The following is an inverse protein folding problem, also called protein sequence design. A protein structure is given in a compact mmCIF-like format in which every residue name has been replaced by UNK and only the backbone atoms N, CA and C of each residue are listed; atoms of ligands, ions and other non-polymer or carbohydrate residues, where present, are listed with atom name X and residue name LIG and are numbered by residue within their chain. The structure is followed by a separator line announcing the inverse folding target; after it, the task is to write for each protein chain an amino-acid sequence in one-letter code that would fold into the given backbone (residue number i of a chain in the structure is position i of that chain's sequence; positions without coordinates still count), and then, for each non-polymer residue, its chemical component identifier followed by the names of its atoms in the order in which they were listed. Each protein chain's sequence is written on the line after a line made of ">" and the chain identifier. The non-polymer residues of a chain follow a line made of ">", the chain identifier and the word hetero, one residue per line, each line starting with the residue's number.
data_IF_481606845285
#
_entry.id   IF_481606845285
#
_cell.length_a   1.000
_cell.length_b   1.000
_cell.length_c   1.000
_cell.angle_alpha   90.00
_cell.angle_beta   90.00
_cell.angle_gamma   90.00
#
_symmetry.space_group_name_H-M   'P 1'
#
loop_
_entity.id
_entity.type
_entity.pdbx_description
1 polymer ?
#
# COMPACT_ATOMS: atom_id res chain seq x y z
N UNK A 1 26.55 16.85 27.97
CA UNK A 1 25.88 15.65 27.08
C UNK A 1 23.90 15.55 26.33
N UNK A 2 23.74 16.47 24.95
CA UNK A 2 22.56 16.86 24.63
C UNK A 2 21.72 15.45 25.24
N UNK A 3 20.59 15.46 25.55
CA UNK A 3 19.51 14.64 25.73
C UNK A 3 18.98 13.69 24.34
N UNK A 4 19.65 12.48 24.42
CA UNK A 4 19.22 11.50 23.70
C UNK A 4 17.61 11.66 23.29
N UNK A 5 17.16 12.60 22.47
CA UNK A 5 15.32 12.68 22.47
C UNK A 5 14.99 11.26 21.32
N UNK A 6 14.48 10.38 22.10
CA UNK A 6 13.78 8.98 21.98
C UNK A 6 12.31 9.14 21.17
N UNK A 7 12.39 8.96 19.42
CA UNK A 7 11.11 8.83 19.03
C UNK A 7 9.99 8.87 19.59
N UNK A 8 9.77 7.57 20.09
CA UNK A 8 8.63 7.36 21.35
C UNK A 8 8.31 8.18 22.38
N UNK A 9 9.09 9.17 22.56
CA UNK A 9 9.18 10.25 23.62
C UNK A 9 8.58 11.54 22.79
N UNK A 10 8.31 11.59 21.89
CA UNK A 10 7.26 12.64 21.55
C UNK A 10 5.91 12.49 21.42
N UNK A 11 5.18 13.29 21.72
CA UNK A 11 3.60 13.42 21.41
C UNK A 11 3.11 13.03 20.12
N UNK A 12 2.20 11.83 20.64
CA UNK A 12 1.31 11.37 19.38
C UNK A 12 1.18 11.99 18.15
N UNK A 13 0.98 13.73 18.22
CA UNK A 13 0.44 13.92 17.37
C UNK A 13 2.16 14.27 16.11
N UNK A 14 3.08 14.55 16.56
CA UNK A 14 4.03 14.95 16.15
C UNK A 14 4.60 13.32 15.55
N UNK A 15 4.86 12.04 16.58
CA UNK A 15 5.22 10.70 16.35
C UNK A 15 4.58 10.70 14.70
N UNK A 16 3.05 10.73 14.44
CA UNK A 16 2.32 10.89 13.35
C UNK A 16 2.50 11.62 12.17
N UNK A 17 2.73 13.01 12.43
CA UNK A 17 2.99 13.37 11.36
C UNK A 17 5.02 13.03 10.77
N UNK A 18 5.52 12.96 11.49
CA UNK A 18 7.00 11.89 11.12
C UNK A 18 6.70 10.78 9.94
N UNK A 19 5.63 10.16 10.62
CA UNK A 19 5.42 8.71 10.11
C UNK A 19 4.85 9.15 9.24
N UNK A 20 3.97 10.10 8.55
CA UNK A 20 3.07 10.31 7.61
C UNK A 20 4.54 10.53 6.24
N UNK A 21 5.46 11.44 6.48
CA UNK A 21 6.23 12.05 6.16
C UNK A 21 7.53 10.76 5.49
N UNK A 22 7.33 9.81 6.24
CA UNK A 22 8.92 8.95 6.57
C UNK A 22 8.20 7.73 5.47
N UNK A 23 6.60 7.48 5.75
CA UNK A 23 5.88 6.38 4.61
C UNK A 23 5.01 6.91 3.49
N UNK A 24 5.12 8.37 3.42
CA UNK A 24 4.75 8.57 2.09
C UNK A 24 5.94 8.18 0.94
N UNK A 25 5.54 7.96 -0.44
CA UNK A 25 6.14 7.11 -1.38
C UNK A 25 5.55 8.24 -2.43
N UNK A 26 6.69 9.04 -3.35
CA UNK A 26 6.15 9.91 -4.68
C UNK A 26 5.48 8.26 -5.59
N UNK A 27 4.36 8.77 -6.13
CA UNK A 27 3.53 8.17 -6.92
C UNK A 27 2.59 7.42 -6.19
N UNK A 28 2.89 7.22 -5.17
CA UNK A 28 1.61 6.35 -4.15
C UNK A 28 2.71 4.69 -4.42
N UNK A 29 1.55 3.81 -4.01
CA UNK A 29 1.38 2.33 -4.80
C UNK A 29 0.94 2.13 -5.69
N UNK A 30 1.61 0.74 -6.07
CA UNK A 30 0.87 -0.11 -7.59
C UNK A 30 0.39 -1.42 -7.39
N UNK A 31 -0.33 -1.75 -7.59
CA UNK A 31 -0.64 -3.38 -7.61
C UNK A 31 0.08 -3.76 -8.69
N UNK A 32 1.22 -5.03 -8.15
CA UNK A 32 1.93 -5.66 -9.43
C UNK A 32 1.01 -6.72 -9.55
N UNK A 33 0.02 -7.25 -10.89
CA UNK A 33 -0.09 -8.15 -11.16
C UNK A 33 0.68 -9.65 -11.15
N UNK A 34 2.09 -9.34 -11.73
CA UNK A 34 2.89 -10.30 -11.59
C UNK A 34 3.16 -10.48 -10.43
N UNK A 35 3.44 -9.95 -9.63
CA UNK A 35 4.14 -10.95 -8.08
C UNK A 35 2.54 -10.98 -7.26
N UNK A 36 1.88 -10.45 -7.62
CA UNK A 36 0.41 -10.17 -6.79
C UNK A 36 0.60 -9.84 -5.97
N UNK A 37 0.70 -8.64 -5.16
CA UNK A 37 2.02 -7.45 -4.56
C UNK A 37 1.26 -6.25 -4.74
N UNK A 38 1.21 -5.24 -3.54
CA UNK A 38 1.60 -3.95 -3.53
C UNK A 38 2.82 -3.49 -3.72
N UNK A 39 3.20 -3.14 -4.72
CA UNK A 39 4.79 -2.12 -4.56
C UNK A 39 4.81 -0.82 -4.76
N UNK A 40 5.82 -0.25 -4.77
CA UNK A 40 6.19 1.26 -5.22
C UNK A 40 5.65 1.47 -6.32
N UNK A 41 5.11 2.79 -6.60
CA UNK A 41 4.80 3.16 -7.83
C UNK A 41 5.86 3.52 -8.77
N UNK A 42 7.21 3.39 -8.52
CA UNK A 42 8.37 3.39 -9.35
C UNK A 42 8.48 2.42 -10.26
N UNK A 43 9.44 3.22 -11.38
CA UNK A 43 9.50 2.55 -12.85
C UNK A 43 10.34 0.90 -12.72
N UNK A 44 10.68 0.87 -11.32
CA UNK A 44 11.31 -0.47 -10.96
C UNK A 44 10.40 -1.61 -9.98
N UNK A 45 8.78 -0.79 -9.68
CA UNK A 45 7.65 -1.62 -8.73
C UNK A 45 8.76 -2.30 -7.81
N UNK A 46 9.43 -1.46 -7.12
CA UNK A 46 10.29 -2.06 -5.60
C UNK A 46 9.47 -2.72 -4.50
N UNK A 47 9.90 -3.30 -3.86
CA UNK A 47 9.26 -3.38 -2.62
C UNK A 47 8.76 -2.26 -1.52
N UNK A 48 7.64 -2.34 -1.33
CA UNK A 48 7.32 -1.39 0.48
C UNK A 48 8.16 -1.32 1.09
N UNK A 49 9.03 -0.09 1.70
CA UNK A 49 10.13 -0.21 2.85
C UNK A 49 8.76 -0.26 4.54
N UNK A 50 9.09 -1.75 4.96
CA UNK A 50 8.06 -1.79 5.88
C UNK A 50 9.61 -1.75 6.81
N UNK A 51 10.89 -1.26 7.13
CA UNK A 51 11.80 -1.39 7.97
C UNK A 51 11.44 -1.12 9.26
N UNK A 52 11.21 0.50 9.15
CA UNK A 52 10.53 1.42 10.30
C UNK A 52 9.46 0.58 11.03
N UNK A 53 8.33 -0.16 10.90
CA UNK A 53 7.43 -0.84 11.10
C UNK A 53 8.00 -1.96 12.21
N UNK A 54 8.82 -2.72 11.33
CA UNK A 54 9.08 -3.72 11.82
C UNK A 54 10.74 -3.67 12.97
N UNK A 55 10.72 -2.46 13.53
CA UNK A 55 11.69 -2.20 14.50
C UNK A 55 11.08 -2.64 15.96
N UNK A 56 9.88 -1.83 16.16
CA UNK A 56 9.44 -2.26 17.49
C UNK A 56 7.57 -2.36 16.96
N UNK A 57 7.17 -3.01 18.15
CA UNK A 57 5.87 -3.00 18.27
C UNK A 57 4.73 -1.91 18.13
N UNK A 58 5.45 -0.67 19.38
CA UNK A 58 4.71 0.62 19.14
C UNK A 58 4.60 1.18 18.26
N UNK A 59 5.68 1.24 17.31
CA UNK A 59 5.69 2.34 16.34
C UNK A 59 4.85 1.03 15.00
N UNK A 60 5.01 -0.32 14.74
CA UNK A 60 4.02 -1.25 14.26
C UNK A 60 2.52 -0.42 14.31
N UNK A 61 2.18 -0.17 15.57
CA UNK A 61 1.13 0.17 16.13
C UNK A 61 0.38 1.61 15.55
N UNK A 62 1.10 2.58 15.80
CA UNK A 62 0.96 3.46 15.58
C UNK A 62 0.98 4.36 14.03
N UNK A 63 1.74 3.43 12.91
CA UNK A 63 1.61 3.37 11.70
C UNK A 63 0.83 2.39 10.92
N UNK A 64 -0.27 1.62 11.76
CA UNK A 64 -1.06 0.56 11.16
C UNK A 64 -1.39 0.93 9.91
N UNK A 65 -2.29 2.50 10.19
CA UNK A 65 -2.74 2.81 8.77
C UNK A 65 -2.33 3.93 8.09
N UNK A 66 -1.42 3.88 8.48
CA UNK A 66 -0.41 5.82 7.90
C UNK A 66 -0.21 5.17 6.05
N UNK A 67 0.38 4.01 6.35
CA UNK A 67 0.73 3.83 4.46
C UNK A 67 -0.28 3.87 3.82
N UNK A 68 -1.33 3.42 3.81
CA UNK A 68 -2.87 3.10 3.01
C UNK A 68 -3.52 4.49 3.04
N UNK A 69 -3.01 5.44 4.06
CA UNK A 69 -3.76 6.28 3.80
C UNK A 69 -3.22 7.60 3.62
N UNK A 70 -1.71 7.84 3.28
CA UNK A 70 -0.96 8.84 2.82
C UNK A 70 -1.00 8.50 1.91
N UNK A 71 -0.94 7.27 0.77
CA UNK A 71 -0.05 6.96 -0.07
C UNK A 71 -1.47 6.73 -1.00
N UNK A 72 -1.31 7.14 -2.80
CA UNK A 72 -2.71 6.95 -3.60
C UNK A 72 -2.20 5.49 -3.91
N UNK A 73 -3.52 4.41 -4.35
CA UNK A 73 -3.08 3.18 -4.92
C UNK A 73 -3.58 2.66 -5.95
N UNK A 74 -2.91 2.68 -6.93
CA UNK A 74 -3.25 2.47 -8.59
C UNK A 74 -3.16 1.30 -8.62
N UNK A 75 -4.16 0.76 -9.17
CA UNK A 75 -4.87 -0.37 -9.50
C UNK A 75 -4.86 -0.05 -11.45
N UNK A 76 -4.33 -1.27 -12.20
CA UNK A 76 -4.66 -1.41 -13.60
C UNK A 76 -5.18 -2.68 -13.97
N UNK A 77 -6.10 -2.92 -15.26
CA UNK A 77 -6.60 -3.76 -15.49
C UNK A 77 -5.02 -4.58 -16.41
N UNK A 78 -4.95 -5.75 -15.94
CA UNK A 78 -3.24 -6.85 -15.96
C UNK A 78 -4.11 -7.93 -16.71
N UNK A 79 -3.57 -8.18 -17.64
CA UNK A 79 -3.82 -9.84 -17.95
C UNK A 79 -2.59 -10.92 -17.44
N UNK A 80 -3.49 -12.18 -16.67
CA UNK A 80 -2.46 -13.05 -16.31
C UNK A 80 -3.40 -14.62 -17.06
N UNK A 81 -2.70 -15.07 -17.61
CA UNK A 81 -3.29 -16.84 -17.91
C UNK A 81 -4.02 -17.29 -17.15
N UNK A 82 -3.23 -17.64 -15.83
CA UNK A 82 -3.72 -18.11 -14.91
C UNK A 82 -5.24 -17.32 -14.53
N UNK A 83 -5.38 -16.19 -14.82
CA UNK A 83 -6.79 -15.54 -14.31
C UNK A 83 -7.65 -15.68 -15.75
N UNK A 84 -7.39 -16.08 -16.96
CA UNK A 84 -8.12 -16.17 -18.16
C UNK A 84 -9.95 -16.62 -17.82
N UNK A 85 -10.08 -17.68 -17.24
CA UNK A 85 -10.65 -18.49 -16.76
C UNK A 85 -11.70 -17.76 -15.77
N UNK A 86 -11.17 -16.68 -15.05
CA UNK A 86 -11.94 -16.44 -14.00
C UNK A 86 -12.56 -14.92 -15.28
N UNK A 87 -11.23 -14.07 -15.83
CA UNK A 87 -12.25 -13.37 -16.71
C UNK A 87 -13.46 -13.41 -17.78
N UNK A 88 -13.31 -15.00 -18.01
CA UNK A 88 -14.19 -15.42 -18.40
C UNK A 88 -15.64 -15.59 -18.26
N UNK A 89 -15.31 -16.17 -16.66
CA UNK A 89 -16.82 -15.77 -15.55
C UNK A 89 -17.30 -14.38 -15.70
N UNK A 90 -16.40 -13.46 -15.48
CA UNK A 90 -16.72 -12.15 -15.08
C UNK A 90 -17.20 -11.35 -16.19
N UNK A 91 -16.94 -11.37 -17.55
CA UNK A 91 -17.36 -11.20 -18.68
C UNK A 91 -18.96 -11.69 -18.72
N UNK A 92 -19.34 -12.89 -18.45
CA UNK A 92 -20.31 -14.02 -19.01
C UNK A 92 -21.70 -12.97 -17.94
N UNK A 93 -21.24 -12.68 -16.62
CA UNK A 93 -21.64 -12.14 -15.52
C UNK A 93 -22.51 -10.76 -15.88
N UNK A 94 -21.31 -10.23 -16.33
CA UNK A 94 -21.27 -8.66 -16.56
C UNK A 94 -22.26 -8.48 -18.20
N UNK A 95 -22.22 -9.29 -19.08
CA UNK A 95 -22.84 -9.65 -20.19
C UNK A 95 -24.46 -9.88 -19.75
N UNK A 96 -24.33 -10.89 -18.91
CA UNK A 96 -25.88 -11.41 -18.17
C UNK A 96 -26.78 -10.18 -17.38
N UNK A 97 -26.05 -9.39 -16.90
CA UNK A 97 -26.45 -8.38 -15.85
C UNK A 97 -26.87 -7.38 -16.99
N UNK A 98 -25.90 -6.32 -18.38
CA UNK A 98 -26.38 -5.84 -18.91
C UNK A 98 -27.69 -6.17 -20.06
N UNK A 99 -27.73 -7.62 -19.89
CA UNK A 99 -29.04 -8.12 -20.96
C UNK A 99 -30.84 -7.97 -20.23
N UNK A 100 -30.64 -7.78 -18.88
CA UNK A 100 -31.10 -7.97 -17.88
C UNK A 100 -31.60 -6.38 -17.61
N UNK A 101 -31.10 -5.56 -17.35
CA UNK A 101 -31.61 -3.65 -17.42
C UNK A 101 -31.99 -3.46 -18.54
#
# INVERSE_FOLDING_TARGET
>A
MAPKHHLTALPSEIRQQIFKECLRVDGGYVYDAQSDKLTNANDAHSPIDLSLRYTCRSIADDTRNIPLAVNMIHFSTAFREDWRSLAGCFNLAATTYHMLE
#
